data_IF_740084024302
#
_entry.id   IF_740084024302
#
_cell.length_a   1.000
_cell.length_b   1.000
_cell.length_c   1.000
_cell.angle_alpha   90.00
_cell.angle_beta   90.00
_cell.angle_gamma   90.00
#
_symmetry.space_group_name_H-M   'P 1'
#
loop_
_entity.id
_entity.type
_entity.pdbx_description
1 polymer ?
#
# COMPACT_ATOMS: atom_id res chain seq x y z
N UNK A 1 -10.28 5.15 -2.92
CA UNK A 1 -10.52 4.94 -4.26
C UNK A 1 -11.71 5.29 -4.74
N UNK A 2 -12.76 4.41 -4.74
CA UNK A 2 -13.85 4.67 -5.23
C UNK A 2 -14.89 5.80 -4.45
N UNK A 3 -14.74 6.19 -3.63
CA UNK A 3 -15.16 7.48 -2.86
C UNK A 3 -14.48 8.75 -3.98
N UNK A 4 -13.26 8.39 -4.44
CA UNK A 4 -12.75 9.59 -4.46
C UNK A 4 -13.19 9.98 -6.11
N UNK A 5 -13.75 9.10 -7.12
CA UNK A 5 -14.31 9.13 -8.02
C UNK A 5 -15.56 9.68 -8.21
N UNK A 6 -16.59 9.19 -7.11
CA UNK A 6 -18.04 9.68 -6.95
C UNK A 6 -18.21 10.94 -6.63
N UNK A 7 -16.90 11.27 -6.71
CA UNK A 7 -17.23 13.28 -6.24
C UNK A 7 -17.21 13.60 -4.57
N UNK A 8 -16.64 11.99 -3.72
CA UNK A 8 -16.80 12.79 -2.50
C UNK A 8 -15.55 13.50 -1.91
N UNK A 9 -15.71 14.79 -1.99
CA UNK A 9 -14.58 15.70 -1.97
C UNK A 9 -14.42 15.74 -0.28
N UNK A 10 -15.36 15.24 0.60
CA UNK A 10 -15.48 15.76 2.21
C UNK A 10 -14.16 14.65 2.98
N UNK A 11 -13.35 13.90 1.86
CA UNK A 11 -12.35 12.73 2.47
C UNK A 11 -11.53 13.52 2.55
N UNK A 12 -10.93 14.05 0.97
CA UNK A 12 -9.73 14.22 0.82
C UNK A 12 -10.06 15.79 0.35
N UNK A 13 -9.81 17.06 1.46
CA UNK A 13 -9.90 18.33 0.99
C UNK A 13 -8.79 19.11 0.04
N UNK A 14 -7.81 18.44 -0.59
CA UNK A 14 -7.40 18.84 -1.18
C UNK A 14 -7.93 18.35 -2.88
N UNK A 15 -9.15 17.72 -3.04
CA UNK A 15 -9.77 17.60 -4.06
C UNK A 15 -10.33 18.64 -4.81
N UNK A 16 -10.95 19.61 -3.86
CA UNK A 16 -11.78 20.47 -3.82
C UNK A 16 -11.04 21.84 -4.28
N UNK A 17 -11.25 22.21 -5.77
CA UNK A 17 -10.29 23.23 -5.67
C UNK A 17 -10.47 24.77 -5.61
N UNK A 18 -12.08 24.95 -4.65
CA UNK A 18 -11.71 26.35 -4.21
C UNK A 18 -10.95 26.28 -2.96
N UNK A 19 -10.77 24.94 -2.33
CA UNK A 19 -9.96 24.89 -1.23
C UNK A 19 -8.40 24.85 -1.62
N UNK A 20 -8.02 24.73 -2.07
CA UNK A 20 -6.87 24.85 -3.42
C UNK A 20 -6.41 25.78 -3.47
N UNK A 21 -7.06 26.40 -4.06
CA UNK A 21 -7.17 28.40 -4.61
C UNK A 21 -6.48 29.10 -3.32
N UNK A 22 -7.70 28.76 -2.20
CA UNK A 22 -7.31 29.81 -1.17
C UNK A 22 -5.87 29.48 0.10
N UNK A 23 -5.98 28.26 -0.69
CA UNK A 23 -4.84 27.12 0.80
C UNK A 23 -3.55 27.12 -0.16
N UNK A 24 -2.43 27.94 0.85
CA UNK A 24 -0.92 28.29 0.08
C UNK A 24 -0.42 27.02 0.26
N UNK A 25 -0.63 25.80 1.45
CA UNK A 25 0.48 24.71 1.18
C UNK A 25 -0.17 23.85 0.40
N UNK A 26 -1.48 24.08 0.41
CA UNK A 26 -2.42 22.78 -0.52
C UNK A 26 -1.60 23.49 -1.61
N UNK A 27 -1.79 24.49 -2.36
CA UNK A 27 -1.76 24.47 -3.54
C UNK A 27 -0.23 24.30 -4.03
N UNK A 28 0.96 24.62 -2.95
CA UNK A 28 2.29 24.54 -3.32
C UNK A 28 2.34 22.92 -3.12
N UNK A 29 1.77 21.83 -2.70
CA UNK A 29 1.79 20.69 -3.00
C UNK A 29 0.44 19.95 -4.08
N UNK A 30 -0.39 20.41 -5.18
CA UNK A 30 -0.65 20.45 -5.84
C UNK A 30 0.26 19.49 -6.88
N UNK A 31 1.00 19.37 -7.03
CA UNK A 31 1.93 19.05 -7.72
C UNK A 31 2.16 17.05 -7.51
N UNK A 32 2.09 17.24 -6.57
CA UNK A 32 2.22 15.58 -5.54
C UNK A 32 0.46 14.88 -5.24
N UNK A 33 -0.45 16.26 -4.36
CA UNK A 33 -1.71 15.98 -4.55
C UNK A 33 -2.24 16.20 -5.35
N UNK A 34 -2.14 15.53 -6.90
CA UNK A 34 -3.10 15.54 -7.84
C UNK A 34 -3.88 14.36 -8.15
N UNK A 35 -4.91 14.27 -8.60
CA UNK A 35 -6.38 13.42 -8.62
C UNK A 35 -5.58 12.06 -9.50
N UNK A 36 -5.08 12.87 -10.70
CA UNK A 36 -4.98 11.58 -11.92
C UNK A 36 -3.23 11.21 -11.35
N UNK A 37 -2.33 11.77 -10.62
CA UNK A 37 -1.44 11.42 -10.09
C UNK A 37 -1.68 10.20 -9.08
N UNK A 38 -2.54 10.47 -7.85
CA UNK A 38 -2.73 10.17 -6.65
C UNK A 38 -3.43 8.32 -7.25
N UNK A 39 -4.45 8.99 -8.53
CA UNK A 39 -4.87 7.55 -8.54
C UNK A 39 -4.02 6.25 -9.44
N UNK A 40 -2.65 6.87 -9.89
CA UNK A 40 -1.99 6.45 -10.85
C UNK A 40 -1.00 5.88 -9.82
N UNK A 41 -0.54 5.96 -9.09
CA UNK A 41 -0.10 5.51 -7.89
C UNK A 41 -0.66 4.71 -7.32
N UNK A 42 -1.85 4.76 -6.56
CA UNK A 42 -2.68 3.65 -6.37
C UNK A 42 -2.41 2.50 -7.21
N UNK A 43 -2.78 2.39 -8.32
CA UNK A 43 -2.85 1.69 -9.20
C UNK A 43 -1.82 0.69 -9.29
N UNK A 44 -0.62 1.76 -9.25
CA UNK A 44 0.87 0.88 -9.44
C UNK A 44 0.84 0.01 -8.19
N UNK A 45 1.02 0.71 -6.75
CA UNK A 45 0.96 -0.08 -5.71
C UNK A 45 0.12 -1.92 -5.51
N UNK A 46 -1.34 -1.18 -6.20
CA UNK A 46 -1.89 -2.19 -5.57
C UNK A 46 -1.64 -3.42 -7.20
N UNK A 47 -1.33 -2.66 -8.06
CA UNK A 47 -1.26 -4.06 -9.15
C UNK A 47 0.19 -4.76 -8.73
N UNK A 48 1.29 -4.47 -8.04
CA UNK A 48 2.44 -4.94 -7.39
C UNK A 48 2.79 -5.92 -6.68
N UNK A 49 1.47 -5.28 -5.45
CA UNK A 49 1.06 -6.11 -4.66
C UNK A 49 0.26 -7.37 -5.03
N UNK A 50 -0.92 -7.16 -6.34
CA UNK A 50 -1.79 -8.36 -6.35
C UNK A 50 -0.84 -9.44 -7.56
N UNK A 51 -0.02 -8.90 -8.58
CA UNK A 51 1.25 -9.82 -9.04
C UNK A 51 1.64 -10.47 -8.21
N UNK A 52 2.32 -9.59 -7.10
CA UNK A 52 3.09 -11.02 -6.14
C UNK A 52 2.48 -12.13 -5.48
N UNK A 53 1.45 -11.38 -5.20
CA UNK A 53 0.46 -12.73 -4.91
C UNK A 53 0.11 -14.09 -5.33
N UNK A 54 0.02 -13.07 -7.08
CA UNK A 54 -0.76 -14.24 -7.75
C UNK A 54 0.39 -15.42 -7.85
N UNK A 55 1.55 -14.24 -8.25
CA UNK A 55 2.85 -15.41 -8.32
C UNK A 55 3.36 -16.16 -7.56
N UNK A 56 3.52 -16.23 -6.28
CA UNK A 56 4.02 -16.52 -4.80
C UNK A 56 2.71 -17.78 -4.68
N UNK A 57 1.48 -17.71 -4.98
CA UNK A 57 0.69 -18.64 -4.69
C UNK A 57 0.64 -19.74 -6.14
N UNK A 58 1.27 -19.41 -7.37
CA UNK A 58 1.02 -20.29 -8.17
C UNK A 58 2.28 -21.40 -7.90
N UNK A 59 3.62 -20.54 -7.67
CA UNK A 59 5.05 -21.00 -7.37
C UNK A 59 4.95 -22.19 -5.73
N UNK A 60 3.89 -21.62 -4.66
CA UNK A 60 3.94 -22.46 -4.27
C UNK A 60 3.28 -23.85 -3.92
N UNK A 61 1.67 -23.88 -4.90
CA UNK A 61 0.77 -24.99 -5.26
C UNK A 61 2.06 -25.56 -6.61
N UNK A 62 2.57 -24.92 -7.05
CA UNK A 62 4.06 -25.86 -7.61
C UNK A 62 4.85 -26.63 -7.26
N UNK A 63 4.98 -26.17 -5.85
CA UNK A 63 6.24 -26.63 -5.10
C UNK A 63 5.31 -28.16 -4.29
N UNK A 64 4.24 -27.88 -3.90
CA UNK A 64 3.30 -29.05 -3.50
C UNK A 64 3.84 -30.28 -4.47
N UNK A 65 3.41 -29.85 -5.77
CA UNK A 65 3.16 -31.24 -6.93
C UNK A 65 5.04 -31.74 -6.90
N UNK A 66 6.46 -31.02 -6.60
CA UNK A 66 7.42 -30.61 -7.49
C UNK A 66 8.16 -31.73 -5.92
N UNK A 67 9.00 -32.69 -6.30
CA UNK A 67 10.16 -33.40 -5.40
C UNK A 67 11.39 -32.33 -5.39
N UNK A 68 11.71 -31.27 -6.25
CA UNK A 68 12.65 -30.50 -6.47
C UNK A 68 11.99 -28.77 -5.26
N UNK A 69 13.02 -28.64 -4.67
CA UNK A 69 13.24 -27.24 -4.08
C UNK A 69 13.26 -26.02 -4.99
N UNK A 70 13.38 -26.33 -6.34
CA UNK A 70 13.89 -24.93 -7.32
C UNK A 70 12.33 -23.95 -6.87
N UNK A 71 10.83 -24.10 -6.96
CA UNK A 71 9.99 -23.38 -7.24
C UNK A 71 9.91 -22.78 -5.57
N UNK A 72 10.28 -23.54 -4.49
CA UNK A 72 10.86 -22.76 -2.92
C UNK A 72 12.26 -21.85 -2.76
N UNK A 73 13.19 -22.09 -3.88
CA UNK A 73 14.06 -20.85 -4.37
C UNK A 73 13.31 -19.60 -4.85
N UNK A 74 12.95 -19.73 -5.79
CA UNK A 74 12.19 -18.89 -7.02
C UNK A 74 11.32 -18.05 -5.99
N UNK A 75 10.21 -18.77 -5.23
CA UNK A 75 9.47 -18.13 -4.43
C UNK A 75 10.14 -17.07 -3.11
N UNK A 76 10.86 -17.88 -2.64
CA UNK A 76 11.81 -17.07 -1.80
C UNK A 76 13.01 -15.62 -2.24
N UNK A 77 13.23 -15.81 -3.20
CA UNK A 77 14.29 -14.56 -4.15
C UNK A 77 13.14 -13.82 -4.12
N UNK A 78 11.64 -13.73 -5.29
CA UNK A 78 10.82 -12.91 -5.18
C UNK A 78 10.63 -12.28 -3.92
N UNK A 79 9.81 -13.10 -2.98
CA UNK A 79 9.80 -12.67 -1.91
C UNK A 79 10.43 -11.40 -1.10
N UNK A 80 12.05 -12.10 -1.23
CA UNK A 80 13.03 -11.14 -0.64
C UNK A 80 12.85 -9.75 -1.27
N UNK A 81 12.77 -10.13 -2.73
CA UNK A 81 12.51 -8.69 -3.86
C UNK A 81 11.55 -7.88 -3.72
N UNK A 82 10.25 -8.52 -3.51
CA UNK A 82 8.89 -7.79 -3.04
C UNK A 82 9.29 -7.20 -1.61
N UNK A 83 9.56 -7.58 -0.99
CA UNK A 83 9.58 -7.05 0.52
C UNK A 83 10.40 -5.19 0.30
N UNK A 84 11.33 -5.17 -0.56
CA UNK A 84 12.04 -4.07 -0.37
C UNK A 84 11.13 -3.28 -1.55
N UNK A 85 10.16 -3.81 -2.19
CA UNK A 85 9.31 -3.34 -3.01
C UNK A 85 8.30 -2.41 -1.75
N UNK A 86 7.68 -3.82 -1.37
CA UNK A 86 6.63 -3.66 -0.39
C UNK A 86 6.97 -1.99 0.49
N UNK A 87 8.18 -2.20 1.20
CA UNK A 87 8.65 -1.65 2.12
C UNK A 87 8.22 -0.18 1.16
N UNK A 88 8.72 0.36 0.45
CA UNK A 88 9.10 1.64 -0.55
C UNK A 88 7.04 2.23 -0.53
N UNK A 89 6.54 1.19 -0.90
CA UNK A 89 5.07 1.77 -1.49
C UNK A 89 4.41 1.67 -0.72
N UNK A 90 4.46 0.62 0.45
CA UNK A 90 3.77 1.11 1.85
C UNK A 90 3.83 2.38 2.56
N UNK A 91 5.47 2.68 2.75
CA UNK A 91 5.50 4.41 3.09
C UNK A 91 4.90 5.29 2.42
N UNK A 92 5.20 4.99 0.60
CA UNK A 92 4.31 5.99 0.08
C UNK A 92 2.72 6.02 0.57
N UNK A 93 1.91 4.39 0.25
CA UNK A 93 0.93 4.12 -0.02
C UNK A 93 0.25 4.94 1.42
N UNK A 94 0.98 5.28 2.81
CA UNK A 94 0.68 5.49 4.20
C UNK A 94 0.50 7.02 3.66
N UNK A 95 1.43 7.78 3.18
CA UNK A 95 1.01 9.09 2.61
C UNK A 95 0.36 9.47 1.85
N UNK A 96 -0.03 8.92 1.02
CA UNK A 96 -1.09 9.09 -0.03
C UNK A 96 -2.45 8.85 0.21
N UNK A 97 -3.00 7.79 1.27
CA UNK A 97 -3.63 7.71 1.45
C UNK A 97 -4.42 8.05 2.92
N UNK A 98 -3.32 8.03 4.14
CA UNK A 98 -4.00 8.34 5.00
C UNK A 98 -3.35 9.68 5.32
N UNK A 99 -2.04 10.27 5.42
CA UNK A 99 -1.41 11.50 5.98
C UNK A 99 -2.13 12.57 5.07
N UNK A 100 -2.36 11.78 3.98
CA UNK A 100 -3.34 12.88 2.33
C UNK A 100 -4.49 13.69 3.31
N UNK A 101 -5.00 12.77 4.17
CA UNK A 101 -6.68 13.28 4.51
C UNK A 101 -6.57 14.73 5.54
N UNK A 102 -5.01 14.90 6.14
CA UNK A 102 -5.13 16.29 6.45
C UNK A 102 -3.71 17.02 5.85
N UNK A 103 -4.02 17.68 5.02
CA UNK A 103 -2.36 18.08 3.86
C UNK A 103 -1.67 19.47 5.01
N UNK A 104 -2.15 19.16 6.10
CA UNK A 104 -1.56 20.79 6.80
C UNK A 104 -0.38 19.86 7.71
N UNK A 105 -0.82 18.56 7.69
CA UNK A 105 0.37 17.35 8.83
C UNK A 105 1.17 16.93 8.04
N UNK A 106 2.33 16.74 8.42
CA UNK A 106 3.00 15.79 7.76
C UNK A 106 4.16 14.95 8.86
N UNK A 107 4.97 13.76 8.27
CA UNK A 107 5.56 13.10 9.48
C UNK A 107 6.24 12.23 8.51
N UNK A 108 7.98 11.89 8.39
CA UNK A 108 8.28 11.08 7.59
C UNK A 108 8.76 9.97 8.43
N UNK A 109 8.20 10.08 9.73
CA UNK A 109 8.54 8.56 10.35
C UNK A 109 6.86 8.12 10.34
N UNK A 110 5.83 8.62 9.97
CA UNK A 110 4.24 8.11 9.68
C UNK A 110 4.47 6.37 8.90
N UNK A 111 5.27 6.53 7.62
CA UNK A 111 5.05 5.32 7.10
C UNK A 111 6.11 4.07 8.02
N UNK A 112 6.33 4.37 8.90
CA UNK A 112 7.41 3.45 9.55
C UNK A 112 6.38 2.92 10.61
N UNK A 113 5.37 4.17 10.95
CA UNK A 113 4.41 3.80 11.97
C UNK A 113 3.37 3.10 11.73
N UNK A 114 2.97 2.93 10.40
CA UNK A 114 2.10 2.12 9.57
C UNK A 114 2.28 0.57 9.49
N UNK A 115 3.71 1.03 8.88
CA UNK A 115 4.18 -0.65 8.77
C UNK A 115 4.20 -1.30 9.79
N UNK A 116 4.63 -0.98 11.29
CA UNK A 116 5.01 -1.81 12.40
C UNK A 116 3.69 -2.07 13.10
N UNK A 117 2.89 -1.09 12.40
CA UNK A 117 1.04 -1.68 12.80
C UNK A 117 0.61 -2.84 11.92
N UNK A 118 0.72 -2.73 10.74
CA UNK A 118 0.39 -3.56 9.73
C UNK A 118 1.45 -5.09 10.34
N UNK A 119 2.66 -5.16 10.24
CA UNK A 119 3.01 -6.41 10.81
C UNK A 119 2.56 -6.89 12.39
N UNK A 120 2.70 -5.92 13.11
CA UNK A 120 1.57 -6.56 14.02
C UNK A 120 0.54 -7.18 13.78
N UNK A 121 -0.41 -6.07 13.53
CA UNK A 121 -1.89 -7.10 12.91
C UNK A 121 -1.57 -8.17 12.36
N UNK A 122 -0.87 -8.12 11.20
CA UNK A 122 -0.52 -9.53 10.47
C UNK A 122 0.02 -10.96 11.36
N UNK A 123 0.99 -10.28 12.07
CA UNK A 123 1.31 -11.47 12.91
C UNK A 123 0.24 -12.45 14.21
N UNK A 124 -0.40 -11.43 15.00
CA UNK A 124 -1.42 -11.75 15.65
C UNK A 124 -2.58 -11.94 14.68
N UNK A 125 -3.39 -11.88 13.62
CA UNK A 125 -3.73 -12.71 12.66
C UNK A 125 -3.68 -13.78 12.80
N UNK A 126 -2.36 -14.21 12.05
CA UNK A 126 -1.78 -15.68 12.04
C UNK A 126 -1.92 -16.24 12.85
N UNK A 127 -1.50 -15.81 14.26
CA UNK A 127 -1.99 -16.24 15.60
C UNK A 127 -2.95 -16.80 15.95
N UNK A 128 -3.89 -15.77 15.87
CA UNK A 128 -5.53 -16.19 15.74
C UNK A 128 -6.38 -17.71 15.16
N UNK A 129 -5.76 -17.48 13.96
CA UNK A 129 -6.25 -18.50 12.89
C UNK A 129 -5.54 -19.60 13.35
N UNK A 130 -3.92 -19.74 13.43
CA UNK A 130 -3.56 -21.31 13.37
C UNK A 130 -4.09 -21.43 15.20
N UNK A 131 -4.82 -20.86 16.10
CA UNK A 131 -5.23 -21.47 17.80
C UNK A 131 -6.20 -22.20 17.10
N UNK A 132 -7.16 -20.81 16.27
CA UNK A 132 -8.21 -21.26 16.30
C UNK A 132 -8.63 -22.64 14.87
N UNK A 133 -7.38 -23.27 14.36
CA UNK A 133 -7.67 -24.42 13.37
C UNK A 133 -7.18 -25.58 13.95
N UNK A 134 -6.60 -24.99 15.29
CA UNK A 134 -5.93 -26.14 16.23
C UNK A 134 -7.08 -27.48 16.79
#
# INVERSE_FOLDING_TARGET
LVLSVMHLNHLFIWMDPEVVEHDKIIKAKSGYLDSTFFLARAVFYLSGWVIYRYVSRRLSIAQDNSKDNKNHVKNFKLSAAFLVFFLVTESMMSWDWIMSIDPHWFSTLFGWYVFASMVVSAVTTIALISIYLK
#
